data_IF_775754191368
#
_entry.id   IF_775754191368
#
_cell.length_a   1.000
_cell.length_b   1.000
_cell.length_c   1.000
_cell.angle_alpha   90.00
_cell.angle_beta   90.00
_cell.angle_gamma   90.00
#
_symmetry.space_group_name_H-M   'P 1'
#
loop_
_entity.id
_entity.type
_entity.pdbx_description
1 polymer ?
#
# COMPACT_ATOMS: atom_id res chain seq x y z
N UNK A 1 4.27 -19.81 33.29
CA UNK A 1 3.76 -18.68 32.49
C UNK A 1 5.04 -18.06 31.77
N UNK A 2 5.96 -18.69 31.66
CA UNK A 2 6.92 -18.31 31.06
C UNK A 2 6.90 -18.22 29.14
N UNK A 3 5.63 -18.61 28.63
CA UNK A 3 5.18 -18.96 27.73
C UNK A 3 4.67 -17.33 26.84
N UNK A 4 4.13 -16.60 27.74
CA UNK A 4 3.04 -15.53 27.05
C UNK A 4 4.00 -14.87 26.26
N UNK A 5 5.22 -14.76 26.92
CA UNK A 5 6.80 -13.21 27.37
C UNK A 5 7.18 -13.78 26.22
N UNK A 6 7.18 -15.28 25.46
CA UNK A 6 7.68 -15.93 24.78
C UNK A 6 6.96 -15.59 23.87
N UNK A 7 5.95 -15.93 23.76
CA UNK A 7 4.27 -15.49 22.09
C UNK A 7 4.71 -14.05 22.07
N UNK A 8 4.40 -12.85 23.05
CA UNK A 8 4.70 -11.34 22.78
C UNK A 8 5.82 -11.11 22.21
N UNK A 9 6.78 -11.75 22.53
CA UNK A 9 8.10 -11.23 21.38
C UNK A 9 8.02 -12.08 19.89
N UNK A 10 7.72 -12.88 19.97
CA UNK A 10 7.08 -13.49 18.80
C UNK A 10 6.43 -12.55 17.86
N UNK A 11 5.23 -12.47 18.56
CA UNK A 11 4.59 -11.50 17.50
C UNK A 11 4.88 -10.34 17.02
N UNK A 12 5.72 -9.92 18.37
CA UNK A 12 6.36 -8.34 17.79
C UNK A 12 7.21 -8.81 16.97
N UNK A 13 8.27 -9.35 16.59
CA UNK A 13 9.47 -9.96 15.53
C UNK A 13 8.65 -10.32 14.90
N UNK A 14 7.63 -11.12 14.26
CA UNK A 14 6.91 -11.57 13.14
C UNK A 14 6.03 -10.11 12.73
N UNK A 15 5.33 -9.34 13.63
CA UNK A 15 5.10 -7.95 13.01
C UNK A 15 5.87 -6.72 12.67
N UNK A 16 6.99 -6.56 13.20
CA UNK A 16 7.95 -6.16 12.65
C UNK A 16 8.79 -6.93 11.02
N UNK A 17 9.41 -8.03 11.24
CA UNK A 17 9.24 -8.96 9.92
C UNK A 17 8.36 -8.51 8.97
N UNK A 18 7.25 -8.26 9.26
CA UNK A 18 6.16 -8.27 8.12
C UNK A 18 5.83 -6.67 7.87
N UNK A 19 6.30 -5.54 8.32
CA UNK A 19 6.21 -4.21 8.22
C UNK A 19 7.37 -4.33 7.08
N UNK A 20 9.40 -4.81 7.83
CA UNK A 20 10.22 -4.43 6.46
C UNK A 20 9.99 -5.11 5.03
N UNK A 21 9.02 -6.66 5.13
CA UNK A 21 8.82 -6.80 3.75
C UNK A 21 7.54 -6.14 3.36
N UNK A 22 6.48 -5.87 3.87
CA UNK A 22 5.68 -4.56 3.23
C UNK A 22 6.40 -3.28 3.01
N UNK A 23 7.65 -2.81 3.51
CA UNK A 23 8.39 -1.63 3.22
C UNK A 23 8.67 -1.71 2.10
N UNK A 24 10.00 -2.97 1.85
CA UNK A 24 10.61 -3.40 1.01
C UNK A 24 9.98 -3.80 -0.55
N UNK A 25 8.68 -4.59 -0.24
CA UNK A 25 7.74 -4.60 -1.19
C UNK A 25 7.34 -3.73 -1.71
N UNK A 26 7.23 -2.88 -1.02
CA UNK A 26 6.33 -1.30 -1.94
C UNK A 26 7.30 -0.12 -2.76
N UNK A 27 8.59 -0.42 -1.79
CA UNK A 27 10.27 0.13 -2.96
C UNK A 27 10.20 -0.29 -4.01
N UNK A 28 10.05 -1.52 -3.84
CA UNK A 28 10.14 -2.52 -5.06
C UNK A 28 9.52 -2.32 -6.21
N UNK A 29 8.25 -2.50 -5.94
CA UNK A 29 6.97 -2.12 -6.87
C UNK A 29 7.16 -0.80 -6.78
N UNK A 30 7.27 0.36 -6.41
CA UNK A 30 7.94 1.85 -6.66
C UNK A 30 8.73 1.92 -7.86
N UNK A 31 9.63 1.40 -7.73
CA UNK A 31 11.25 1.42 -8.16
C UNK A 31 10.77 0.64 -9.69
N UNK A 32 10.03 -0.30 -10.08
CA UNK A 32 9.72 -0.62 -11.12
C UNK A 32 8.37 -0.14 -11.91
N UNK A 33 7.60 0.58 -11.57
CA UNK A 33 6.54 1.01 -11.68
C UNK A 33 7.04 1.82 -13.38
N UNK A 34 7.71 3.03 -13.08
CA UNK A 34 8.68 3.26 -14.33
C UNK A 34 8.53 2.61 -15.56
N UNK A 35 9.80 1.22 -15.26
CA UNK A 35 10.03 0.71 -16.36
C UNK A 35 8.54 -0.94 -17.03
N UNK A 36 7.72 -0.64 -16.35
CA UNK A 36 6.33 -1.24 -16.35
C UNK A 36 5.10 -0.26 -17.51
N UNK A 37 5.63 0.75 -16.92
CA UNK A 37 4.73 2.20 -17.81
C UNK A 37 5.43 2.12 -18.83
N UNK A 38 7.06 2.23 -19.30
CA UNK A 38 7.47 2.48 -20.70
C UNK A 38 7.27 1.14 -21.75
N UNK A 39 7.55 0.05 -20.89
CA UNK A 39 6.88 -1.29 -21.52
C UNK A 39 5.44 -1.09 -21.85
N UNK A 40 4.48 -0.88 -21.06
CA UNK A 40 3.34 -0.95 -21.25
C UNK A 40 2.84 0.51 -22.66
N UNK A 41 3.41 1.22 -22.92
CA UNK A 41 3.22 2.39 -23.66
C UNK A 41 3.67 1.93 -25.01
N UNK A 42 4.45 0.85 -25.13
CA UNK A 42 5.18 1.48 -26.38
C UNK A 42 6.11 2.56 -26.63
N UNK A 43 6.52 2.10 -27.84
CA UNK A 43 7.02 3.66 -28.21
C UNK A 43 5.86 4.31 -29.06
N UNK A 44 4.90 4.94 -28.45
CA UNK A 44 3.73 5.22 -28.85
C UNK A 44 4.11 6.88 -29.01
N UNK A 45 2.91 7.58 -29.98
CA UNK A 45 2.82 8.69 -30.62
C UNK A 45 3.26 9.81 -29.03
N UNK A 46 3.65 11.10 -29.31
CA UNK A 46 4.02 12.05 -28.46
C UNK A 46 3.09 12.16 -27.25
N UNK A 47 1.42 12.28 -27.74
CA UNK A 47 0.36 12.39 -26.90
C UNK A 47 0.39 11.08 -25.93
N UNK A 48 0.61 9.74 -26.39
CA UNK A 48 0.83 8.42 -25.64
C UNK A 48 1.66 8.60 -24.42
N UNK A 49 2.70 8.79 -25.04
CA UNK A 49 4.06 8.61 -23.96
C UNK A 49 3.89 10.21 -23.04
N UNK A 50 3.00 11.05 -22.74
CA UNK A 50 2.65 12.13 -22.19
C UNK A 50 1.41 11.47 -21.19
N UNK A 51 0.26 10.87 -21.83
CA UNK A 51 -0.18 10.45 -20.81
C UNK A 51 0.02 9.30 -19.90
N UNK A 52 1.29 8.35 -20.55
CA UNK A 52 1.68 7.39 -19.99
C UNK A 52 2.71 8.21 -18.91
N UNK A 53 3.24 9.52 -19.09
CA UNK A 53 4.02 9.61 -17.41
C UNK A 53 2.99 10.06 -16.79
N UNK A 54 2.26 10.92 -16.74
CA UNK A 54 0.77 11.16 -16.39
C UNK A 54 0.46 10.33 -15.48
N UNK A 55 -0.02 9.07 -15.81
CA UNK A 55 -0.41 8.13 -15.61
C UNK A 55 0.56 7.08 -14.51
N UNK A 56 1.93 7.52 -14.32
CA UNK A 56 3.10 6.72 -13.45
C UNK A 56 3.08 7.66 -12.15
N UNK A 57 3.09 9.07 -12.90
CA UNK A 57 3.40 10.09 -11.74
C UNK A 57 2.01 9.83 -10.82
N UNK A 58 0.72 9.67 -11.50
CA UNK A 58 -0.45 9.29 -10.82
C UNK A 58 0.02 8.38 -9.58
N UNK A 59 0.26 7.15 -10.13
CA UNK A 59 0.58 5.72 -9.67
C UNK A 59 1.32 6.05 -8.19
N UNK A 60 2.89 6.57 -9.03
CA UNK A 60 3.30 6.61 -7.81
C UNK A 60 3.47 7.62 -6.13
N UNK A 61 2.42 8.52 -7.17
CA UNK A 61 1.35 9.52 -5.92
C UNK A 61 0.74 8.73 -5.16
N UNK A 62 -0.12 7.89 -6.19
CA UNK A 62 -1.45 7.20 -4.96
C UNK A 62 -0.14 5.68 -3.86
N UNK A 63 0.65 5.21 -4.33
CA UNK A 63 1.81 4.16 -3.78
C UNK A 63 2.04 5.03 -2.33
N UNK A 64 3.03 6.37 -2.67
CA UNK A 64 3.62 6.82 -1.40
C UNK A 64 2.32 7.50 -0.54
N UNK A 65 1.03 8.27 -0.92
CA UNK A 65 0.07 7.78 -0.13
C UNK A 65 -0.45 7.07 0.72
N UNK A 66 -0.69 5.90 0.25
CA UNK A 66 -0.76 4.62 0.52
C UNK A 66 -0.02 4.39 1.83
N UNK A 67 1.53 4.03 1.43
CA UNK A 67 2.35 3.62 2.34
C UNK A 67 2.42 4.81 3.21
N UNK A 68 1.89 6.31 3.62
CA UNK A 68 1.99 7.04 4.36
C UNK A 68 0.72 6.72 5.59
N UNK A 69 -0.72 6.18 4.77
CA UNK A 69 -1.60 5.75 5.14
C UNK A 69 -1.62 4.23 5.87
N UNK A 70 -1.03 3.45 5.61
CA UNK A 70 -0.44 1.84 5.96
C UNK A 70 0.47 2.19 7.22
N UNK A 71 1.24 3.16 7.17
CA UNK A 71 2.03 3.00 7.79
C UNK A 71 1.72 4.15 9.56
N UNK A 72 0.90 4.90 9.03
CA UNK A 72 -0.14 5.36 10.07
C UNK A 72 -1.18 4.29 11.07
N UNK A 73 -1.42 3.35 10.53
CA UNK A 73 -2.39 2.68 11.07
C UNK A 73 -1.62 1.25 11.57
N UNK A 74 -0.65 1.16 10.60
CA UNK A 74 0.49 0.21 11.19
C UNK A 74 1.12 0.94 12.37
N UNK A 75 0.94 1.63 13.01
CA UNK A 75 1.55 2.36 14.20
C UNK A 75 0.49 2.48 15.56
N UNK A 76 -0.79 3.09 15.08
CA UNK A 76 -2.22 3.02 15.47
C UNK A 76 -2.22 1.08 16.57
N UNK A 77 -2.25 0.23 15.56
CA UNK A 77 -2.45 -0.61 15.59
C UNK A 77 -1.95 -1.91 16.70
N UNK A 78 0.09 -1.49 16.46
CA UNK A 78 0.69 -1.26 17.28
C UNK A 78 0.88 -1.10 18.66
N UNK A 79 0.27 0.35 19.09
CA UNK A 79 -0.45 0.80 20.26
C UNK A 79 -1.59 0.70 20.85
N UNK A 80 -2.62 -0.28 20.33
CA UNK A 80 -3.53 -1.10 20.18
C UNK A 80 -3.31 -2.20 20.86
N UNK A 81 -2.15 -2.80 20.28
CA UNK A 81 -2.08 -4.02 20.43
C UNK A 81 -1.32 -3.82 21.94
N UNK A 82 -0.14 -2.71 21.82
CA UNK A 82 0.51 -2.58 23.83
C UNK A 82 -0.12 -2.28 24.66
N UNK A 83 -1.48 -1.78 24.54
CA UNK A 83 -2.61 -1.26 25.23
C UNK A 83 -3.31 -2.13 25.66
N UNK A 84 -3.20 -3.75 25.14
CA UNK A 84 -4.42 -5.02 25.79
C UNK A 84 -5.16 -5.44 24.53
N UNK A 85 -5.05 -4.79 23.68
CA UNK A 85 -5.72 -5.39 22.27
C UNK A 85 -5.19 -6.44 21.79
N UNK A 86 -4.62 -7.18 22.39
CA UNK A 86 -3.85 -8.65 21.65
C UNK A 86 -5.07 -9.97 20.99
N UNK A 87 -6.13 -9.30 21.42
CA UNK A 87 -7.15 -10.94 20.88
C UNK A 87 -6.97 -11.18 19.56
N UNK A 88 -6.80 -12.45 19.20
CA UNK A 88 -6.96 -12.61 17.77
C UNK A 88 -7.56 -11.76 17.24
N UNK A 89 -9.04 -11.53 16.65
CA UNK A 89 -9.71 -11.10 16.07
C UNK A 89 -9.73 -9.94 16.29
N UNK A 90 -9.12 -9.00 17.33
CA UNK A 90 -8.64 -7.60 17.22
C UNK A 90 -7.49 -7.18 16.18
N UNK A 91 -6.81 -8.20 16.44
CA UNK A 91 -5.44 -8.27 15.56
C UNK A 91 -5.41 -8.41 13.98
N UNK A 92 -6.62 -9.14 13.47
CA UNK A 92 -7.00 -9.70 12.30
C UNK A 92 -8.16 -8.10 12.09
N UNK A 93 -8.83 -7.98 12.65
CA UNK A 93 -9.50 -6.50 12.17
C UNK A 93 -8.23 -5.47 12.05
N UNK A 94 -7.10 -5.10 12.98
CA UNK A 94 -6.11 -4.01 12.42
C UNK A 94 -5.34 -4.53 10.81
N UNK A 95 -5.16 -5.84 11.38
CA UNK A 95 -4.60 -6.05 10.03
C UNK A 95 -5.03 -5.52 8.77
N UNK A 96 -6.23 -5.59 8.27
CA UNK A 96 -7.72 -5.48 7.61
C UNK A 96 -7.52 -3.87 7.67
N UNK A 97 -7.49 -2.90 9.28
CA UNK A 97 -7.26 -1.85 8.95
C UNK A 97 -6.55 -1.07 7.88
N UNK A 98 -4.87 -1.84 8.27
CA UNK A 98 -3.78 -1.36 7.66
C UNK A 98 -3.52 -1.43 6.35
N UNK A 99 -4.27 -2.52 5.41
CA UNK A 99 -4.91 -3.41 4.44
C UNK A 99 -5.49 -2.14 3.67
N UNK A 100 -6.75 -1.64 4.14
CA UNK A 100 -7.58 -1.40 3.51
C UNK A 100 -6.93 0.62 3.26
N UNK A 101 -6.17 1.14 4.44
CA UNK A 101 -5.36 2.43 4.61
C UNK A 101 -4.45 2.73 3.31
N UNK A 102 -4.19 1.42 3.46
CA UNK A 102 -2.67 0.86 2.34
C UNK A 102 -3.29 0.97 0.91
N UNK A 103 -4.34 0.58 0.39
CA UNK A 103 -4.85 0.58 -1.08
C UNK A 103 -6.03 1.20 -0.98
N UNK A 104 -6.71 2.21 -0.26
CA UNK A 104 -7.47 3.06 -0.71
C UNK A 104 -7.19 4.12 -2.07
N UNK A 105 -6.14 4.96 -1.53
CA UNK A 105 -6.14 5.71 -2.12
C UNK A 105 -5.39 5.10 -3.95
N UNK A 106 -4.89 4.31 -4.14
CA UNK A 106 -4.99 2.90 -5.34
C UNK A 106 -6.00 3.04 -6.04
N UNK A 107 -7.45 2.94 -4.95
CA UNK A 107 -8.59 2.84 -5.49
C UNK A 107 -9.29 3.62 -5.79
N UNK A 108 -9.11 4.75 -5.14
CA UNK A 108 -9.51 6.17 -5.61
C UNK A 108 -9.02 7.07 -6.70
N UNK A 109 -7.66 6.70 -7.02
CA UNK A 109 -7.40 7.06 -8.15
C UNK A 109 -7.58 6.13 -9.77
N UNK A 110 -8.07 5.15 -9.35
CA UNK A 110 -8.17 3.91 -10.24
C UNK A 110 -9.73 4.21 -10.92
N UNK A 111 -10.62 4.61 -9.51
CA UNK A 111 -12.15 5.10 -9.77
C UNK A 111 -11.93 6.62 -11.08
N UNK A 112 -10.79 7.33 -10.44
CA UNK A 112 -10.89 8.57 -11.05
C UNK A 112 -10.29 8.86 -12.50
N UNK A 113 -9.61 7.50 -12.44
CA UNK A 113 -9.56 7.14 -14.23
C UNK A 113 -10.13 6.85 -15.18
N UNK A 114 -11.21 5.88 -14.21
CA UNK A 114 -12.36 5.14 -15.00
C UNK A 114 -13.36 6.34 -15.44
N UNK A 115 -13.28 6.73 -14.59
CA UNK A 115 -14.26 8.09 -14.85
C UNK A 115 -13.90 8.99 -16.05
N UNK A 116 -12.89 9.48 -15.71
CA UNK A 116 -12.25 10.41 -16.97
C UNK A 116 -12.21 9.53 -18.45
N UNK A 117 -11.43 8.34 -18.70
CA UNK A 117 -11.41 7.93 -19.89
C UNK A 117 -12.71 7.13 -20.48
N UNK A 118 -13.76 7.09 -19.90
CA UNK A 118 -15.33 7.54 -19.76
C UNK A 118 -16.14 8.37 -20.41
N UNK A 119 -15.89 9.44 -20.04
CA UNK A 119 -16.09 10.56 -20.15
C UNK A 119 -15.44 11.21 -21.41
N UNK A 120 -14.06 11.03 -22.09
CA UNK A 120 -13.29 11.73 -22.78
C UNK A 120 -13.45 10.48 -24.41
N UNK A 121 -13.95 9.21 -24.50
CA UNK A 121 -14.15 7.84 -25.22
C UNK A 121 -15.50 8.11 -25.16
N UNK A 122 -16.33 8.65 -24.99
CA UNK A 122 -18.35 8.68 -25.40
C UNK A 122 -18.13 9.96 -26.22
#
# INVERSE_FOLDING_TARGET
MNDIFAFNRRLAKSWWDLTEVGLAASQTIAARLPMIAAAATGFGSPHAQRETREMVTEKLQATAEGFQAGALQTAKATLQVMTGQSHPAAMANHMFDVAEAATQPARRKARANAKRLWTEGG
#
